data_IF_015177273338
#
_entry.id   IF_015177273338
#
_cell.length_a   1.000
_cell.length_b   1.000
_cell.length_c   1.000
_cell.angle_alpha   90.00
_cell.angle_beta   90.00
_cell.angle_gamma   90.00
#
_symmetry.space_group_name_H-M   'P 1'
#
loop_
_entity.id
_entity.type
_entity.pdbx_description
1 polymer ?
#
# COMPACT_ATOMS: atom_id res chain seq x y z
N UNK A 1 3.81 -8.73 -11.69
CA UNK A 1 2.20 -9.00 -11.21
C UNK A 1 1.62 -7.41 -10.44
N UNK A 2 0.82 -7.55 -10.24
CA UNK A 2 -0.39 -6.62 -9.89
C UNK A 2 -1.14 -7.27 -9.16
N UNK A 3 -1.02 -7.20 -7.83
CA UNK A 3 -2.07 -8.10 -6.89
C UNK A 3 -3.43 -7.83 -7.09
N UNK A 4 -4.27 -8.87 -6.74
CA UNK A 4 -5.55 -9.11 -6.93
C UNK A 4 -6.37 -8.04 -5.82
N UNK A 5 -7.48 -7.48 -6.45
CA UNK A 5 -7.99 -7.03 -5.93
C UNK A 5 -9.95 -6.88 -6.19
N UNK A 6 -10.57 -7.71 -7.14
CA UNK A 6 -11.65 -7.68 -7.30
C UNK A 6 -12.71 -6.84 -8.44
N UNK A 7 -12.32 -5.64 -8.09
CA UNK A 7 -12.39 -5.08 -8.95
C UNK A 7 -11.76 -3.75 -10.32
N UNK A 8 -11.14 -4.65 -11.67
CA UNK A 8 -10.17 -4.58 -12.50
C UNK A 8 -10.42 -3.53 -13.12
N UNK A 9 -11.50 -2.84 -13.09
CA UNK A 9 -11.75 -1.51 -13.59
C UNK A 9 -11.65 -0.15 -13.14
N UNK A 10 -11.42 -0.55 -11.93
CA UNK A 10 -10.50 0.64 -10.74
C UNK A 10 -9.54 1.13 -11.28
N UNK A 11 -9.69 2.81 -11.20
CA UNK A 11 -8.21 3.78 -11.22
C UNK A 11 -7.12 3.19 -10.73
N UNK A 12 -6.68 2.48 -9.61
CA UNK A 12 -6.03 2.03 -8.77
C UNK A 12 -5.28 0.84 -9.35
N UNK A 13 -6.05 -0.31 -10.23
CA UNK A 13 -5.49 -1.00 -11.59
C UNK A 13 -5.27 -0.56 -12.68
N UNK A 14 -6.09 0.22 -13.35
CA UNK A 14 -5.50 1.37 -14.47
C UNK A 14 -4.74 2.22 -14.44
N UNK A 15 -4.10 2.82 -13.77
CA UNK A 15 -3.25 3.53 -13.88
C UNK A 15 -1.92 3.07 -13.23
N UNK A 16 -1.84 1.76 -12.46
CA UNK A 16 -0.60 0.89 -12.72
C UNK A 16 -0.15 0.18 -14.03
N UNK A 17 -1.53 -0.43 -14.33
CA UNK A 17 -1.32 -0.93 -15.88
C UNK A 17 -0.79 0.40 -16.94
N UNK A 18 -0.87 1.26 -16.62
CA UNK A 18 -0.41 2.95 -17.60
C UNK A 18 0.85 3.10 -17.18
N UNK A 19 1.20 2.93 -15.88
CA UNK A 19 2.50 3.44 -15.69
C UNK A 19 3.28 2.21 -15.92
N UNK A 20 3.62 0.90 -15.76
CA UNK A 20 4.37 -0.22 -15.72
C UNK A 20 4.48 -0.44 -17.24
N UNK A 21 3.04 -0.46 -18.51
CA UNK A 21 3.59 -0.55 -19.64
C UNK A 21 4.35 0.75 -20.30
N UNK A 22 3.99 2.33 -19.76
CA UNK A 22 4.70 3.40 -19.81
C UNK A 22 6.72 3.27 -19.68
N UNK A 23 6.74 2.18 -18.53
CA UNK A 23 8.00 2.01 -18.41
C UNK A 23 8.53 0.78 -18.66
N UNK A 24 7.65 0.67 -20.07
CA UNK A 24 8.35 -0.90 -20.75
C UNK A 24 8.26 -2.21 -20.48
N UNK A 25 7.31 -2.65 -19.23
CA UNK A 25 7.11 -3.25 -18.48
C UNK A 25 6.11 -4.37 -19.45
N UNK A 26 5.74 -5.83 -19.02
CA UNK A 26 4.58 -6.27 -19.03
C UNK A 26 3.25 -6.64 -17.74
N UNK A 27 2.48 -5.54 -17.70
CA UNK A 27 1.29 -5.86 -16.41
C UNK A 27 0.75 -7.46 -16.53
N UNK A 28 0.76 -7.87 -15.80
CA UNK A 28 -0.57 -8.99 -15.55
C UNK A 28 -1.17 -8.75 -14.14
N UNK A 29 -2.33 -8.62 -14.32
CA UNK A 29 -3.35 -8.84 -13.16
C UNK A 29 -3.29 -10.57 -12.65
N UNK A 30 -3.05 -10.56 -11.50
CA UNK A 30 -3.02 -11.84 -10.72
C UNK A 30 -4.33 -12.09 -9.84
N UNK A 31 -4.26 -13.70 -10.36
CA UNK A 31 -5.50 -14.18 -9.39
C UNK A 31 -5.66 -13.95 -7.72
N UNK A 32 -6.40 -14.16 -7.03
CA UNK A 32 -6.70 -14.40 -6.03
C UNK A 32 -6.08 -15.49 -5.49
N UNK A 33 -4.75 -15.02 -4.40
CA UNK A 33 -4.21 -16.01 -3.71
C UNK A 33 -5.18 -16.59 -2.59
N UNK A 34 -5.29 -17.72 -2.15
CA UNK A 34 -6.42 -18.43 -1.20
C UNK A 34 -5.44 -19.12 -0.51
N UNK A 35 -6.37 -19.59 0.70
CA UNK A 35 -5.11 -20.50 1.41
C UNK A 35 -6.51 -21.97 1.81
N UNK A 36 -6.31 -22.99 1.37
CA UNK A 36 -7.12 -24.10 1.94
C UNK A 36 -7.37 -24.42 3.03
N UNK A 37 -7.04 -23.61 4.54
CA UNK A 37 -7.37 -23.73 5.50
C UNK A 37 -8.40 -22.48 5.67
N UNK A 38 -8.81 -22.21 4.82
CA UNK A 38 -10.17 -21.13 4.59
C UNK A 38 -11.10 -21.53 3.45
N UNK A 39 -12.47 -20.74 4.38
CA UNK A 39 -13.75 -21.47 3.29
C UNK A 39 -13.90 -19.95 2.37
N UNK A 40 -14.47 -20.39 1.11
CA UNK A 40 -14.56 -18.89 0.15
C UNK A 40 -16.12 -19.69 -0.31
N UNK A 41 -16.89 -18.40 -0.61
CA UNK A 41 -18.20 -19.02 -1.50
C UNK A 41 -17.62 -19.21 -3.04
N UNK A 42 -19.25 -18.97 -3.37
CA UNK A 42 -19.13 -19.36 -5.28
C UNK A 42 -18.71 -17.82 -6.02
N UNK A 43 -18.37 -16.71 -5.29
CA UNK A 43 -17.67 -15.66 -5.64
C UNK A 43 -15.94 -15.55 -5.22
N UNK A 44 -15.40 -16.63 -4.36
CA UNK A 44 -14.37 -16.48 -3.78
C UNK A 44 -14.34 -15.71 -2.85
N UNK A 45 -15.33 -15.66 -2.27
CA UNK A 45 -15.25 -14.67 -1.02
C UNK A 45 -14.98 -14.68 0.38
N UNK A 46 -14.62 -14.32 1.10
CA UNK A 46 -14.42 -15.52 2.30
C UNK A 46 -15.62 -15.63 3.58
N UNK A 47 -15.94 -16.68 3.93
CA UNK A 47 -17.37 -17.22 4.72
C UNK A 47 -16.64 -17.14 5.97
N UNK A 48 -17.48 -16.45 6.75
CA UNK A 48 -17.56 -16.54 8.37
C UNK A 48 -16.35 -16.37 9.19
N UNK A 49 -15.57 -15.21 8.36
CA UNK A 49 -14.19 -14.66 8.95
C UNK A 49 -14.30 -13.32 9.40
N UNK A 50 -15.45 -12.56 8.90
CA UNK A 50 -15.21 -11.36 9.35
C UNK A 50 -16.17 -10.75 10.73
N UNK A 51 -15.77 -9.77 11.23
CA UNK A 51 -16.28 -8.84 12.35
C UNK A 51 -17.17 -7.99 12.18
N UNK A 52 -18.00 -7.11 12.75
CA UNK A 52 -18.77 -6.34 12.84
C UNK A 52 -18.52 -5.73 12.03
N UNK A 53 -17.45 -4.62 11.55
CA UNK A 53 -17.46 -3.34 10.59
C UNK A 53 -16.68 -3.92 9.14
N UNK A 54 -16.70 -5.75 9.19
CA UNK A 54 -16.66 -6.25 7.85
C UNK A 54 -14.98 -6.71 7.68
N UNK A 55 -14.00 -6.26 8.78
CA UNK A 55 -12.77 -6.56 8.67
C UNK A 55 -12.16 -7.95 9.17
N UNK A 56 -11.51 -9.12 8.99
CA UNK A 56 -11.21 -10.03 9.29
C UNK A 56 -11.27 -10.44 10.91
N UNK A 57 -11.83 -11.23 11.64
CA UNK A 57 -12.03 -11.58 12.72
C UNK A 57 -10.45 -11.94 13.52
N UNK A 58 -10.40 -11.50 14.77
CA UNK A 58 -8.80 -12.19 15.00
C UNK A 58 -8.28 -13.51 14.92
N UNK A 59 -9.48 -14.18 15.12
CA UNK A 59 -9.30 -15.61 15.08
C UNK A 59 -8.50 -16.03 13.42
N UNK A 60 -9.05 -15.64 12.67
CA UNK A 60 -8.97 -15.92 11.60
C UNK A 60 -7.74 -15.10 10.79
N UNK A 61 -7.17 -13.36 11.60
CA UNK A 61 -6.01 -13.30 11.76
C UNK A 61 -4.54 -13.64 12.01
N UNK A 62 -4.68 -14.77 12.81
CA UNK A 62 -4.28 -15.40 13.69
C UNK A 62 -3.84 -16.42 12.88
N UNK A 63 -4.94 -17.51 12.40
CA UNK A 63 -4.48 -18.52 11.79
C UNK A 63 -3.79 -18.29 10.07
N UNK A 64 -3.98 -16.99 9.55
CA UNK A 64 -3.29 -16.32 8.49
C UNK A 64 -2.05 -16.14 8.91
N UNK A 65 -1.86 -15.49 10.12
CA UNK A 65 -0.07 -15.08 10.68
C UNK A 65 0.83 -16.37 10.99
N UNK A 66 -0.35 -17.32 11.58
CA UNK A 66 0.49 -18.84 11.69
C UNK A 66 1.05 -19.33 10.66
N UNK A 67 0.03 -19.56 9.39
CA UNK A 67 0.22 -20.35 8.20
C UNK A 67 1.36 -19.42 7.39
N UNK A 68 1.25 -18.40 7.24
CA UNK A 68 1.58 -17.31 6.18
C UNK A 68 1.49 -17.96 5.11
N UNK A 69 2.11 -18.12 3.70
CA UNK A 69 1.97 -18.60 2.73
C UNK A 69 2.01 -20.17 2.41
N UNK A 70 2.47 -21.11 3.66
CA UNK A 70 1.79 -22.34 3.61
C UNK A 70 0.69 -22.69 3.31
N UNK A 71 -0.07 -23.72 2.35
CA UNK A 71 -0.54 -24.30 2.22
C UNK A 71 -1.98 -23.59 1.34
N UNK A 72 -1.45 -22.79 0.46
CA UNK A 72 -2.08 -21.64 -0.39
C UNK A 72 -1.46 -22.10 -1.85
N UNK A 73 -2.68 -20.75 -2.89
CA UNK A 73 -2.40 -21.38 -3.92
C UNK A 73 -1.54 -20.43 -4.52
N UNK A 74 -0.32 -19.74 -3.92
CA UNK A 74 0.52 -18.35 -4.39
C UNK A 74 1.53 -19.09 -4.91
N UNK A 75 1.91 -20.11 -5.19
CA UNK A 75 2.63 -20.75 -6.11
C UNK A 75 2.72 -20.76 -7.56
N UNK A 76 0.98 -20.97 -7.46
CA UNK A 76 0.74 -21.55 -8.87
C UNK A 76 -0.27 -20.05 -9.09
N UNK A 77 -0.40 -18.93 -8.48
CA UNK A 77 -0.31 -17.27 -9.03
C UNK A 77 1.00 -16.77 -9.41
N UNK A 78 2.06 -16.91 -9.07
CA UNK A 78 3.34 -16.39 -9.06
C UNK A 78 3.74 -17.04 -9.87
N UNK A 79 3.20 -18.42 -10.86
CA UNK A 79 3.92 -18.78 -12.09
C UNK A 79 4.49 -17.95 -13.01
N UNK A 80 5.55 -17.35 -13.54
CA UNK A 80 6.15 -16.78 -14.62
C UNK A 80 5.77 -15.40 -14.29
N UNK A 81 5.52 -15.12 -12.75
CA UNK A 81 5.76 -13.41 -12.39
C UNK A 81 7.22 -13.35 -11.85
N UNK A 82 8.07 -12.27 -12.09
CA UNK A 82 9.11 -11.64 -11.51
C UNK A 82 9.41 -10.99 -10.54
N UNK A 83 7.97 -10.32 -10.75
CA UNK A 83 8.14 -8.99 -9.39
C UNK A 83 6.56 -8.68 -9.46
N UNK A 84 6.15 -8.22 -8.40
CA UNK A 84 4.56 -7.52 -7.78
C UNK A 84 4.47 -6.44 -7.17
N UNK A 85 3.62 -5.83 -8.02
CA UNK A 85 3.22 -4.30 -7.59
C UNK A 85 2.03 -4.53 -6.41
N UNK A 86 1.81 -4.22 -5.35
CA UNK A 86 0.74 -3.93 -4.37
C UNK A 86 0.33 -2.46 -4.34
N UNK A 87 -1.31 -2.38 -4.83
CA UNK A 87 -2.14 -1.29 -5.15
C UNK A 87 -2.20 -0.69 -4.19
N UNK A 88 -2.89 0.76 -3.93
CA UNK A 88 -4.21 1.36 -3.09
C UNK A 88 -4.71 0.65 -2.97
N UNK A 89 -6.26 1.37 -2.07
CA UNK A 89 -7.46 1.01 -1.99
C UNK A 89 -7.65 1.23 -0.19
N UNK A 90 -8.57 0.25 0.07
CA UNK A 90 -9.66 -0.11 1.49
C UNK A 90 -8.32 -0.30 2.17
N UNK A 91 -8.83 -0.01 3.62
CA UNK A 91 -8.41 -0.20 4.54
C UNK A 91 -7.95 -1.81 4.93
N UNK A 92 -6.77 -1.73 5.41
CA UNK A 92 -6.07 -3.12 6.48
C UNK A 92 -7.08 -3.60 7.70
N UNK A 93 -7.28 -4.86 7.99
CA UNK A 93 -8.21 -5.15 8.92
C UNK A 93 -7.13 -5.20 10.01
N UNK A 94 -7.56 -4.12 11.40
CA UNK A 94 -6.71 -3.92 12.12
C UNK A 94 -6.58 -5.27 13.01
N UNK A 95 -7.24 -6.56 13.25
CA UNK A 95 -6.89 -7.48 13.26
C UNK A 95 -5.42 -8.25 13.03
N UNK A 96 -5.11 -7.97 11.50
CA UNK A 96 -3.16 -8.34 11.19
C UNK A 96 -2.34 -7.13 11.71
N UNK A 97 -2.99 -6.39 12.76
CA UNK A 97 -1.53 -5.55 13.04
C UNK A 97 -0.74 -5.99 13.68
N UNK A 98 0.31 -5.96 14.38
CA UNK A 98 1.11 -6.30 15.24
C UNK A 98 0.49 -6.26 16.49
N UNK A 99 -0.31 -5.03 16.79
CA UNK A 99 -0.68 -4.77 18.26
C UNK A 99 -2.38 -4.73 17.92
N UNK A 100 -3.08 -5.91 16.98
CA UNK A 100 -4.69 -5.87 17.23
C UNK A 100 -5.29 -4.72 17.97
N UNK A 101 -6.30 -3.57 17.69
CA UNK A 101 -7.02 -2.82 18.07
C UNK A 101 -8.75 -3.06 17.71
N UNK A 102 -9.83 -2.82 18.19
CA UNK A 102 -11.16 -2.58 17.80
C UNK A 102 -10.68 -1.50 17.20
N UNK A 103 -11.62 -0.93 15.60
CA UNK A 103 -11.49 0.06 15.02
C UNK A 103 -11.82 1.27 16.35
N UNK A 104 -11.10 2.25 15.87
CA UNK A 104 -11.34 3.79 16.78
C UNK A 104 -11.31 4.65 15.85
N UNK A 105 -11.71 4.94 14.53
CA UNK A 105 -11.64 6.00 13.59
C UNK A 105 -13.25 6.50 12.86
N UNK A 106 -13.50 7.03 12.25
CA UNK A 106 -14.75 7.49 12.05
C UNK A 106 -15.37 6.46 11.32
N UNK A 107 -16.94 6.26 11.64
CA UNK A 107 -17.60 5.14 11.33
C UNK A 107 -17.50 5.12 9.98
N UNK A 108 -17.89 6.25 9.27
CA UNK A 108 -17.80 6.81 8.01
C UNK A 108 -16.87 6.33 6.73
N UNK A 109 -15.90 6.15 8.10
CA UNK A 109 -14.53 5.87 7.05
C UNK A 109 -14.14 4.34 6.90
N UNK A 110 -14.97 3.70 7.47
CA UNK A 110 -14.36 1.94 7.52
C UNK A 110 -15.21 1.58 6.02
N UNK A 111 -13.81 0.94 5.29
CA UNK A 111 -13.95 0.43 4.12
C UNK A 111 -12.89 -0.67 4.18
N UNK A 112 -13.12 -1.91 5.09
CA UNK A 112 -12.42 -3.25 5.10
C UNK A 112 -12.70 -3.86 3.84
N UNK A 113 -11.60 -4.76 3.46
CA UNK A 113 -12.08 -5.90 2.61
C UNK A 113 -11.24 -7.40 3.05
N UNK A 114 -11.67 -8.15 3.88
CA UNK A 114 -11.15 -9.52 4.67
C UNK A 114 -11.17 -10.24 3.55
N UNK A 115 -11.26 -10.58 2.41
CA UNK A 115 -10.63 -11.30 1.29
C UNK A 115 -9.46 -10.69 0.43
N UNK A 116 -9.33 -9.54 0.60
CA UNK A 116 -8.45 -8.78 -0.37
C UNK A 116 -7.27 -8.53 0.57
N UNK A 117 -7.40 -8.69 2.04
CA UNK A 117 -6.76 -8.59 2.77
C UNK A 117 -5.71 -10.00 3.15
N UNK A 118 -6.32 -10.70 3.19
CA UNK A 118 -6.32 -12.57 3.64
C UNK A 118 -5.38 -12.95 1.96
N UNK A 119 -5.43 -12.31 0.80
CA UNK A 119 -4.70 -12.66 -0.55
C UNK A 119 -3.54 -11.46 -0.37
N UNK A 120 -3.74 -10.16 0.01
CA UNK A 120 -2.34 -9.59 0.34
C UNK A 120 -1.49 -9.80 0.61
N UNK A 121 -1.95 -10.18 2.32
CA UNK A 121 -0.95 -10.99 3.38
C UNK A 121 -0.50 -12.28 3.18
N UNK A 122 -1.04 -12.81 2.43
CA UNK A 122 0.11 -14.27 1.71
C UNK A 122 0.95 -14.36 0.93
N UNK A 123 0.32 -13.34 -0.03
CA UNK A 123 0.87 -13.08 -1.28
C UNK A 123 2.37 -12.16 -0.87
N UNK A 124 2.06 -10.72 0.01
CA UNK A 124 3.35 -10.07 0.57
C UNK A 124 4.26 -11.22 1.24
N UNK A 125 3.75 -11.75 2.30
CA UNK A 125 4.58 -12.88 3.05
C UNK A 125 5.56 -13.98 2.02
N UNK A 126 4.84 -14.26 1.34
CA UNK A 126 5.83 -15.13 0.15
C UNK A 126 6.91 -14.20 -0.66
N UNK A 127 6.68 -13.08 -1.05
CA UNK A 127 7.08 -12.30 -1.42
C UNK A 127 8.75 -11.80 -1.08
N UNK A 128 8.52 -11.80 0.16
CA UNK A 128 9.38 -11.31 1.37
C UNK A 128 10.33 -12.86 1.37
N UNK A 129 9.51 -14.04 1.90
CA UNK A 129 10.13 -15.26 2.27
C UNK A 129 11.21 -15.27 0.71
N UNK A 130 10.83 -15.57 -0.65
CA UNK A 130 11.20 -15.54 -1.74
C UNK A 130 12.13 -14.60 -2.04
N UNK A 131 12.33 -13.35 -1.70
CA UNK A 131 13.23 -12.41 -2.14
C UNK A 131 12.48 -11.96 -3.45
N UNK A 132 11.38 -11.82 -4.21
CA UNK A 132 10.36 -11.28 -5.20
C UNK A 132 10.61 -9.76 -5.10
N UNK A 133 11.05 -9.13 -6.34
CA UNK A 133 10.81 -7.85 -6.02
C UNK A 133 9.73 -7.28 -5.82
N UNK A 134 9.24 -6.33 -4.43
CA UNK A 134 8.02 -5.61 -4.49
C UNK A 134 8.19 -4.27 -4.36
N UNK A 135 7.06 -4.05 -4.95
CA UNK A 135 6.92 -2.02 -4.94
C UNK A 135 5.12 -2.33 -4.35
N UNK A 136 5.33 -1.65 -2.92
CA UNK A 136 3.37 -1.22 -2.75
C UNK A 136 3.33 0.11 -2.93
N UNK A 137 2.08 0.74 -2.93
CA UNK A 137 1.84 2.07 -3.24
C UNK A 137 0.61 1.91 -2.02
N UNK A 138 0.46 2.97 -1.10
CA UNK A 138 -0.71 3.15 -0.16
C UNK A 138 -1.25 2.31 0.50
N UNK A 139 -2.08 1.73 0.84
CA UNK A 139 -2.26 0.55 0.86
C UNK A 139 -1.22 -0.79 0.74
N UNK A 140 -0.44 -1.26 -0.28
CA UNK A 140 0.95 -2.02 -0.41
C UNK A 140 1.72 -1.46 0.36
N UNK A 141 2.21 -0.34 0.63
CA UNK A 141 3.32 -0.14 2.08
C UNK A 141 2.33 -0.55 2.98
N UNK A 142 1.54 -0.22 3.23
CA UNK A 142 0.79 -0.71 4.43
C UNK A 142 0.89 -2.25 4.88
N UNK A 143 0.16 -2.58 3.95
CA UNK A 143 0.73 -4.02 3.71
C UNK A 143 1.94 -5.18 3.96
N UNK A 144 2.86 -4.38 3.74
CA UNK A 144 4.15 -4.51 3.55
C UNK A 144 4.77 -4.31 5.20
N UNK A 145 4.65 -3.15 5.72
CA UNK A 145 4.36 -3.00 7.18
C UNK A 145 3.78 -3.68 8.09
N UNK A 146 2.50 -4.19 7.78
CA UNK A 146 1.76 -5.47 8.71
C UNK A 146 2.08 -6.83 8.65
N UNK A 147 2.49 -7.30 7.51
CA UNK A 147 3.25 -8.60 6.87
C UNK A 147 4.64 -8.41 8.21
N UNK A 148 5.50 -7.39 7.33
CA UNK A 148 6.84 -7.44 8.72
C UNK A 148 6.48 -7.05 9.90
N UNK A 149 5.09 -6.67 10.75
CA UNK A 149 5.28 -6.19 12.55
C UNK A 149 5.30 -5.32 12.80
N UNK A 150 5.08 -4.25 11.89
CA UNK A 150 5.05 -2.81 12.20
C UNK A 150 4.24 -2.11 12.98
N UNK A 151 4.28 -1.37 13.43
CA UNK A 151 2.76 -0.51 14.25
C UNK A 151 2.13 0.55 13.32
N UNK A 152 0.73 0.51 12.77
CA UNK A 152 0.31 1.16 12.45
C UNK A 152 -0.83 2.39 12.87
N UNK A 153 -0.92 3.26 12.41
CA UNK A 153 -2.31 4.60 13.24
C UNK A 153 -3.11 4.20 11.78
N UNK A 154 -4.78 3.37 12.49
CA UNK A 154 -5.56 2.89 11.88
C UNK A 154 -6.59 4.70 11.35
N UNK A 155 -6.66 5.37 12.07
CA UNK A 155 -6.78 7.08 11.14
C UNK A 155 -5.99 7.96 11.57
N UNK A 156 -5.77 8.75 10.83
CA UNK A 156 -4.76 9.82 11.17
C UNK A 156 -5.10 11.03 11.78
N UNK A 157 -6.56 11.36 11.73
CA UNK A 157 -7.49 12.70 12.03
C UNK A 157 -7.68 12.23 13.67
N UNK A 158 -7.84 10.70 13.85
CA UNK A 158 -7.87 10.55 15.43
C UNK A 158 -6.64 10.31 15.90
N UNK A 159 -5.52 9.97 15.59
CA UNK A 159 -3.89 10.26 15.97
C UNK A 159 -3.68 11.35 16.41
N UNK A 160 -4.03 12.39 15.78
CA UNK A 160 -3.67 13.95 16.16
C UNK A 160 -4.35 14.29 17.09
N UNK A 161 -5.63 14.25 17.09
CA UNK A 161 -6.66 14.70 18.09
C UNK A 161 -6.07 14.02 19.78
N UNK A 162 -5.51 12.49 19.46
CA UNK A 162 -5.60 12.36 20.64
C UNK A 162 -4.04 12.60 21.09
N UNK A 163 -3.25 13.31 20.58
CA UNK A 163 -2.09 13.99 20.39
C UNK A 163 -2.61 15.79 21.17
N UNK A 164 -3.48 16.17 20.90
CA UNK A 164 -4.00 17.11 21.17
C UNK A 164 -3.63 18.17 19.87
N UNK A 165 -3.32 17.71 18.70
CA UNK A 165 -3.00 18.71 17.46
C UNK A 165 -3.93 18.69 16.89
N UNK A 166 -3.97 20.10 15.60
CA UNK A 166 -4.68 20.04 14.39
C UNK A 166 -4.25 19.32 13.58
N UNK A 167 -5.06 18.22 13.04
CA UNK A 167 -4.73 17.88 11.53
C UNK A 167 -5.29 18.73 10.68
N UNK A 168 -4.52 18.94 9.32
CA UNK A 168 -4.45 20.20 7.89
C UNK A 168 -4.76 19.22 7.02
N UNK A 169 -5.39 17.86 7.10
CA UNK A 169 -6.33 17.15 5.59
C UNK A 169 -4.50 16.93 4.62
N UNK A 170 -3.48 17.32 5.14
CA UNK A 170 -1.78 17.06 4.15
C UNK A 170 -2.11 15.84 3.45
N UNK A 171 -2.64 14.47 3.76
CA UNK A 171 -2.34 13.26 3.55
C UNK A 171 -3.60 13.01 2.77
N UNK A 172 -4.79 13.60 2.94
CA UNK A 172 -6.03 13.64 2.54
C UNK A 172 -6.70 14.65 1.99
N UNK A 173 -7.61 14.69 1.07
CA UNK A 173 -8.47 16.09 1.19
C UNK A 173 -9.63 15.93 2.06
N UNK A 174 -10.52 16.79 2.68
CA UNK A 174 -11.59 16.58 3.22
C UNK A 174 -12.60 16.71 2.01
N UNK A 175 -13.87 16.12 2.55
CA UNK A 175 -14.91 15.73 1.33
C UNK A 175 -15.75 16.70 1.70
N UNK A 176 -16.28 17.38 0.69
CA UNK A 176 -17.07 18.87 1.01
C UNK A 176 -18.40 18.18 1.43
N UNK A 177 -18.84 17.01 0.49
CA UNK A 177 -20.06 16.31 0.81
C UNK A 177 -19.95 14.99 0.77
N UNK A 178 -20.44 14.13 1.78
CA UNK A 178 -20.35 12.79 1.49
C UNK A 178 -20.13 11.90 0.25
N UNK A 179 -20.65 12.39 -0.91
CA UNK A 179 -20.49 11.67 -2.34
C UNK A 179 -19.76 12.60 -2.80
N UNK A 180 -19.17 13.41 -2.55
CA UNK A 180 -17.73 14.49 -3.42
C UNK A 180 -16.38 13.25 -3.60
N UNK A 181 -16.60 13.62 -4.76
CA UNK A 181 -15.22 12.91 -5.24
C UNK A 181 -13.59 13.47 -4.09
N UNK A 182 -13.14 12.59 -3.95
CA UNK A 182 -11.66 13.32 -3.21
C UNK A 182 -10.77 13.19 -4.10
N UNK A 183 -10.24 13.95 -4.61
CA UNK A 183 -8.68 14.53 -4.93
C UNK A 183 -7.77 13.66 -4.66
N UNK A 184 -6.66 14.22 -5.16
CA UNK A 184 -5.68 13.59 -4.13
C UNK A 184 -4.69 15.23 -3.99
N UNK A 185 -3.62 15.02 -2.71
CA UNK A 185 -3.55 16.36 -1.95
C UNK A 185 -1.74 16.53 -2.21
N UNK A 186 -0.99 17.48 -3.08
CA UNK A 186 0.37 16.79 -3.36
C UNK A 186 1.38 17.30 -1.99
N UNK A 187 1.61 16.73 -1.52
CA UNK A 187 2.79 16.92 -0.37
C UNK A 187 4.53 16.75 -0.61
N UNK A 188 5.10 17.12 0.02
CA UNK A 188 6.90 16.93 -0.54
C UNK A 188 7.33 15.69 0.46
N UNK A 189 8.21 14.83 0.30
CA UNK A 189 8.63 13.83 1.24
C UNK A 189 10.17 14.09 0.98
N UNK A 190 10.32 13.84 1.88
CA UNK A 190 11.61 14.14 2.40
C UNK A 190 12.52 12.64 2.19
N UNK A 191 13.55 11.98 1.86
CA UNK A 191 14.12 11.43 1.59
C UNK A 191 15.42 10.96 1.94
N UNK A 192 15.59 9.62 2.54
CA UNK A 192 17.40 9.55 3.35
C UNK A 192 18.39 9.56 2.20
N UNK A 193 19.08 9.71 2.15
CA UNK A 193 20.35 9.70 1.71
C UNK A 193 20.99 7.93 1.65
N UNK A 194 21.29 7.51 0.52
CA UNK A 194 21.75 6.00 0.15
C UNK A 194 21.01 5.12 0.72
N UNK A 195 19.37 5.42 0.58
CA UNK A 195 18.25 4.45 0.77
C UNK A 195 18.43 3.77 -0.96
N UNK A 196 17.46 2.76 -0.61
CA UNK A 196 16.92 2.46 -2.25
C UNK A 196 16.21 3.17 -2.89
N UNK A 197 14.90 4.38 -1.89
CA UNK A 197 14.53 5.27 -2.65
C UNK A 197 15.84 6.26 -3.11
N UNK A 198 16.51 6.92 -2.18
CA UNK A 198 17.27 7.88 -2.84
C UNK A 198 17.92 6.95 -4.06
N UNK A 199 18.33 5.57 -3.99
CA UNK A 199 18.99 5.23 -5.46
C UNK A 199 18.10 5.00 -6.58
N UNK A 200 16.87 4.68 -6.42
CA UNK A 200 15.51 5.45 -7.57
C UNK A 200 15.88 6.78 -7.94
N UNK A 201 15.25 7.42 -6.90
CA UNK A 201 15.17 8.69 -7.33
C UNK A 201 16.41 10.18 -7.58
N UNK A 202 17.48 9.38 -7.16
CA UNK A 202 18.85 10.56 -7.02
C UNK A 202 18.62 11.95 -6.35
N UNK A 203 17.47 12.04 -5.45
CA UNK A 203 16.54 13.15 -5.16
C UNK A 203 17.24 13.01 -3.13
N UNK A 204 16.83 13.85 -2.58
CA UNK A 204 17.09 14.04 -1.02
C UNK A 204 15.47 15.03 -0.79
N UNK A 205 15.05 15.40 -1.76
CA UNK A 205 13.16 15.78 -1.92
C UNK A 205 12.36 15.18 -2.88
N UNK A 206 11.17 14.72 -2.98
CA UNK A 206 10.40 14.77 -3.59
C UNK A 206 9.17 15.52 -3.83
N UNK A 207 9.12 16.45 -4.27
CA UNK A 207 7.85 17.58 -4.65
C UNK A 207 6.88 16.92 -5.35
N UNK A 208 5.24 17.57 -4.78
CA UNK A 208 4.16 17.06 -5.04
C UNK A 208 3.95 16.21 -5.03
N UNK A 209 3.66 14.91 -4.17
CA UNK A 209 3.80 13.42 -4.07
C UNK A 209 2.67 13.56 -3.77
N UNK A 210 1.40 12.73 -4.83
CA UNK A 210 0.14 12.62 -4.91
C UNK A 210 -0.19 12.09 -3.81
N UNK A 211 -0.81 12.03 -2.30
CA UNK A 211 -1.60 11.42 -0.95
C UNK A 211 -3.01 11.41 -1.40
N UNK A 212 -3.40 10.28 -0.86
CA UNK A 212 -4.98 9.65 -0.67
C UNK A 212 -4.86 8.55 0.51
N UNK A 213 -4.34 8.80 1.83
CA UNK A 213 -4.96 7.89 2.90
C UNK A 213 -5.38 8.76 4.04
N UNK A 214 -5.80 7.54 4.79
CA UNK A 214 -6.12 8.40 6.38
C UNK A 214 -5.33 7.27 7.69
N UNK A 215 -4.81 6.11 6.90
CA UNK A 215 -4.15 5.37 7.58
C UNK A 215 -2.52 5.56 7.55
N UNK A 216 -1.72 4.68 7.93
CA UNK A 216 -0.47 4.93 8.15
C UNK A 216 0.64 4.13 9.00
N UNK A 217 1.66 4.12 8.61
CA UNK A 217 2.71 3.44 9.64
C UNK A 217 3.25 4.34 10.37
N UNK A 218 2.88 4.07 12.00
CA UNK A 218 3.34 4.96 12.93
C UNK A 218 5.05 4.60 13.39
N UNK A 219 5.39 2.92 13.00
CA UNK A 219 7.05 3.00 13.59
C UNK A 219 7.33 1.99 12.90
N UNK A 220 8.41 1.10 12.71
CA UNK A 220 8.88 0.06 11.95
C UNK A 220 10.52 -0.88 13.33
N UNK A 221 10.06 -0.69 14.35
CA UNK A 221 10.83 -0.41 15.46
C UNK A 221 10.65 -2.11 15.97
N UNK A 222 11.89 -2.78 15.75
CA UNK A 222 11.93 -3.84 16.17
C UNK A 222 11.65 -5.18 14.78
N UNK A 223 11.08 -4.88 13.26
CA UNK A 223 11.18 -5.19 12.48
C UNK A 223 12.17 -5.13 11.03
N UNK A 224 12.54 -6.13 10.19
CA UNK A 224 13.70 -5.80 9.34
C UNK A 224 13.25 -4.74 8.60
N UNK A 225 12.35 -3.55 8.39
CA UNK A 225 11.85 -2.77 7.33
C UNK A 225 12.92 -1.22 8.24
N UNK A 226 13.19 -0.03 7.67
CA UNK A 226 13.74 0.94 7.98
C UNK A 226 12.80 1.83 7.22
N UNK A 227 12.77 3.50 7.89
CA UNK A 227 12.02 4.67 6.83
C UNK A 227 13.19 5.46 5.92
N UNK A 228 13.01 5.22 4.95
CA UNK A 228 13.68 5.94 3.75
C UNK A 228 12.92 7.26 3.23
N UNK A 229 11.51 7.75 3.69
CA UNK A 229 11.05 8.83 3.40
C UNK A 229 10.05 9.12 4.30
N UNK A 230 9.71 10.68 4.97
CA UNK A 230 8.66 10.99 5.68
C UNK A 230 8.56 12.37 5.29
N UNK A 231 7.51 13.08 5.73
CA UNK A 231 7.06 14.01 5.70
C UNK A 231 6.55 14.81 7.30
N UNK A 232 7.44 15.79 7.83
CA UNK A 232 7.01 16.66 9.10
C UNK A 232 5.80 17.54 9.03
N UNK A 233 4.90 17.41 9.48
CA UNK A 233 3.04 17.53 9.40
C UNK A 233 2.91 18.40 10.80
N UNK A 234 2.78 19.42 11.31
CA UNK A 234 2.36 19.88 12.35
C UNK A 234 3.04 19.17 13.55
N UNK A 235 4.34 18.87 13.19
CA UNK A 235 5.46 18.34 14.39
C UNK A 235 5.13 16.94 14.60
N UNK A 236 4.47 16.27 14.02
CA UNK A 236 4.49 15.28 13.50
C UNK A 236 5.17 14.16 12.44
N UNK A 237 6.00 13.54 12.36
CA UNK A 237 6.43 13.29 11.46
C UNK A 237 5.78 11.59 10.84
N UNK A 238 5.26 11.58 10.18
CA UNK A 238 4.84 10.58 8.98
C UNK A 238 5.20 10.10 8.28
N UNK A 239 5.39 8.38 8.13
CA UNK A 239 6.35 7.73 7.53
C UNK A 239 5.51 7.64 5.98
N UNK A 240 6.73 7.65 5.05
CA UNK A 240 6.15 8.18 3.33
C UNK A 240 6.60 6.84 2.69
N UNK A 241 7.86 6.60 3.24
CA UNK A 241 8.14 5.10 2.44
C UNK A 241 9.25 4.52 3.70
N UNK A 242 9.00 3.09 3.16
CA UNK A 242 9.74 2.38 4.17
C UNK A 242 10.38 1.03 2.88
N UNK A 243 11.61 0.28 3.29
CA UNK A 243 11.97 -0.45 2.22
C UNK A 243 12.60 -1.80 3.56
N UNK A 244 12.91 -2.82 2.97
CA UNK A 244 13.19 -3.76 2.99
C UNK A 244 14.83 -4.53 3.47
N UNK A 245 15.71 -4.31 5.01
CA UNK A 245 16.95 -4.13 4.79
C UNK A 245 17.30 -5.38 4.28
N UNK A 246 17.09 -6.56 4.49
CA UNK A 246 17.34 -8.07 3.94
C UNK A 246 17.08 -8.30 2.67
N UNK A 247 16.63 -7.79 2.08
CA UNK A 247 16.18 -7.73 0.69
C UNK A 247 16.65 -6.91 -0.53
N UNK A 248 16.58 -7.66 -1.81
CA UNK A 248 17.23 -6.83 -2.88
C UNK A 248 16.47 -5.73 -3.15
N UNK A 249 15.44 -5.69 -3.42
CA UNK A 249 14.16 -4.68 -4.28
C UNK A 249 13.03 -5.13 -3.15
N UNK A 250 12.65 -4.38 -2.24
CA UNK A 250 11.46 -4.57 -1.13
C UNK A 250 10.86 -2.95 -0.67
N UNK A 251 10.39 -2.14 -1.35
CA UNK A 251 9.98 -0.90 -1.00
C UNK A 251 8.39 -0.84 -1.27
N UNK A 252 7.92 0.33 -0.40
CA UNK A 252 6.39 0.67 -0.14
C UNK A 252 6.55 2.54 -0.38
N UNK A 253 6.02 3.27 -0.93
CA UNK A 253 5.52 4.24 -0.68
C UNK A 253 3.97 4.86 -0.33
N UNK A 254 3.38 5.29 0.38
CA UNK A 254 2.58 5.78 1.12
C UNK A 254 1.39 6.73 0.01
N UNK A 255 2.60 6.95 -0.85
CA UNK A 255 1.78 8.41 -2.02
C UNK A 255 1.81 7.79 -3.28
N UNK A 256 1.25 8.20 -4.19
CA UNK A 256 0.61 7.43 -5.56
C UNK A 256 1.31 7.83 -6.71
N UNK A 257 2.13 7.45 -6.87
CA UNK A 257 3.60 8.08 -8.33
C UNK A 257 2.80 7.70 -9.43
N UNK A 258 2.21 6.59 -9.64
CA UNK A 258 1.27 6.31 -10.67
C UNK A 258 -0.27 7.40 -10.83
N UNK A 259 -0.36 7.88 -10.28
CA UNK A 259 -1.87 8.91 -9.93
C UNK A 259 -0.50 10.56 -10.84
N UNK A 260 0.26 10.42 -11.05
CA UNK A 260 1.23 11.69 -11.47
C UNK A 260 1.28 11.05 -12.73
N UNK A 261 1.89 9.86 -13.08
CA UNK A 261 2.13 9.48 -14.58
C UNK A 261 0.86 9.39 -15.07
N UNK A 262 -0.04 9.01 -14.12
CA UNK A 262 -1.51 9.32 -16.04
C UNK A 262 -1.93 10.66 -15.64
N UNK A 263 -1.95 11.10 -14.96
CA UNK A 263 -2.53 12.69 -14.71
C UNK A 263 -2.15 13.53 -16.08
N UNK A 264 -0.16 12.91 -15.92
CA UNK A 264 0.94 13.73 -17.31
C UNK A 264 0.27 13.19 -18.51
N UNK A 265 0.02 11.85 -18.61
CA UNK A 265 -0.34 11.65 -19.90
C UNK A 265 -2.01 11.88 -20.62
N UNK A 266 -2.84 12.18 -19.42
CA UNK A 266 -3.72 12.50 -19.71
C UNK A 266 -4.12 14.28 -20.00
N UNK A 267 -2.78 14.53 -19.84
CA UNK A 267 -2.83 16.27 -20.04
C UNK A 267 -4.05 17.20 -18.72
N UNK A 268 -4.18 16.63 -17.64
CA UNK A 268 -5.27 16.53 -16.68
C UNK A 268 -4.23 18.43 -16.29
N UNK A 269 -5.96 19.28 -16.15
CA UNK A 269 -5.40 20.59 -15.92
C UNK A 269 -4.16 20.59 -14.72
N UNK A 270 -4.57 19.88 -13.64
CA UNK A 270 -4.07 19.86 -12.24
C UNK A 270 -2.52 18.81 -12.35
N UNK A 271 -2.00 18.40 -13.64
CA UNK A 271 -1.21 17.60 -13.32
C UNK A 271 0.36 17.99 -12.83
N UNK A 272 0.02 19.53 -13.03
CA UNK A 272 1.81 20.53 -12.40
C UNK A 272 2.03 20.65 -11.01
N UNK A 273 0.80 20.76 -10.19
CA UNK A 273 0.28 20.00 -8.64
C UNK A 273 1.61 18.95 -7.97
N UNK A 274 1.09 17.86 -9.09
CA UNK A 274 1.62 17.21 -8.20
C UNK A 274 3.49 16.75 -9.19
N UNK A 275 3.83 15.52 -8.62
CA UNK A 275 5.04 15.05 -9.08
C UNK A 275 5.21 14.62 -10.75
N UNK A 276 6.47 15.40 -11.09
CA UNK A 276 6.57 15.45 -12.30
C UNK A 276 6.74 14.24 -13.06
N UNK A 277 6.46 14.08 -14.00
CA UNK A 277 6.58 12.91 -15.19
C UNK A 277 7.48 12.02 -14.81
N UNK A 278 8.42 12.26 -15.34
CA UNK A 278 9.91 11.76 -15.46
C UNK A 278 10.09 10.81 -14.08
N UNK A 279 9.90 11.86 -12.98
CA UNK A 279 10.41 11.81 -11.55
C UNK A 279 8.97 10.49 -11.25
N UNK A 280 8.14 10.43 -11.43
CA UNK A 280 7.23 9.82 -11.34
C UNK A 280 7.05 8.35 -11.88
N UNK A 281 7.34 8.44 -12.87
CA UNK A 281 7.92 7.09 -13.65
C UNK A 281 9.05 5.93 -13.05
N UNK A 282 10.33 6.97 -12.65
CA UNK A 282 11.46 5.78 -12.03
C UNK A 282 11.38 5.24 -11.16
N UNK A 283 10.21 4.74 -10.61
CA UNK A 283 10.10 4.01 -9.62
C UNK A 283 9.83 2.61 -10.21
N UNK A 284 9.15 2.52 -11.13
CA UNK A 284 8.54 1.57 -12.18
C UNK A 284 10.02 0.96 -12.91
N UNK A 285 10.34 2.18 -13.74
CA UNK A 285 11.46 1.55 -14.45
C UNK A 285 12.44 0.79 -14.05
N UNK A 286 12.74 1.48 -12.58
CA UNK A 286 13.59 0.38 -11.61
C UNK A 286 13.08 -0.46 -11.10
N UNK A 287 11.87 -0.73 -11.16
CA UNK A 287 11.58 -2.52 -10.65
C UNK A 287 11.78 -2.93 -11.66
N UNK A 288 11.29 -2.64 -13.10
CA UNK A 288 11.69 -3.34 -14.36
C UNK A 288 13.03 -3.66 -14.70
N UNK A 289 13.85 -2.66 -14.47
CA UNK A 289 15.23 -2.70 -14.45
C UNK A 289 15.87 -3.96 -13.22
N UNK A 290 15.19 -4.02 -12.23
CA UNK A 290 15.99 -4.88 -10.83
C UNK A 290 15.48 -6.34 -11.53
N UNK A 291 14.43 -6.67 -12.63
CA UNK A 291 14.35 -7.86 -13.16
C UNK A 291 14.60 -8.51 -14.51
N UNK A 292 15.40 -7.15 -15.06
CA UNK A 292 15.37 -7.71 -15.96
C UNK A 292 17.15 -8.02 -16.92
#
# INVERSE_FOLDING_TARGET
GIAWRGDTDSEFYTNIVDAVEEAGGKPVLLEQVKADYLTYDSENALLDCTDEVGGLTLETANVIKENLWENTNVEDVMQGIDAVIFTGGEDISSSLYAKPEPWHGIEAEIDFNATRDTSDYILMSYCIEKNIAVVGFCRGMQMLAVVSGAEMIQDIPTHYRNLNKEYLYQHRNEKSTPESYRDYVPHDVSVVKDSLAYKIYQKELLTGCPSWHHQAVLNVDGTDLVVSGSVDTNSEKMIEIIEHTGKDFIIGFQFHPEAAVVKHMQGADNAADFMDYDTALLVFESLIDTIS
#
